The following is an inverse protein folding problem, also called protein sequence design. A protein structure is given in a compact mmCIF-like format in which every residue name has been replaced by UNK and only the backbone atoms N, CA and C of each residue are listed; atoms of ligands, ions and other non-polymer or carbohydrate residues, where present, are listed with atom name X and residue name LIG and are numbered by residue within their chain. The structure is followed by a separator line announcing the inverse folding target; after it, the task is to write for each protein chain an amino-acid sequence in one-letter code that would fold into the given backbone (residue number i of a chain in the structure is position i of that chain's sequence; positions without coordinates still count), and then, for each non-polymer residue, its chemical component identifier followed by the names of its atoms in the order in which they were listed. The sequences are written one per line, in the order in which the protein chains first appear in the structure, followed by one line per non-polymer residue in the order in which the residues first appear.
data_IF_517132526537
#
_entry.id   IF_517132526537
#
_cell.length_a   1.000
_cell.length_b   1.000
_cell.length_c   1.000
_cell.angle_alpha   90.00
_cell.angle_beta   90.00
_cell.angle_gamma   90.00
#
_symmetry.space_group_name_H-M   'P 1'
#
loop_
_entity.id
_entity.type
_entity.pdbx_description
1 polymer ?
#
# COMPACT_ATOMS: atom_id res chain seq x y z
N UNK A 1 1.95 20.95 2.96
CA UNK A 1 2.68 19.89 2.05
C UNK A 1 2.54 18.95 2.97
N UNK A 2 2.21 17.37 2.59
CA UNK A 2 2.36 16.27 3.47
C UNK A 2 3.88 16.02 3.56
N UNK A 3 4.44 15.38 4.36
CA UNK A 3 5.74 14.67 4.00
C UNK A 3 5.97 13.73 2.94
N UNK A 4 4.89 13.25 2.13
CA UNK A 4 5.34 12.64 0.93
C UNK A 4 5.41 13.33 -0.07
N UNK A 5 4.50 14.50 -0.28
CA UNK A 5 5.06 15.47 -1.41
C UNK A 5 6.49 16.13 -1.37
N UNK A 6 6.56 16.69 -0.25
CA UNK A 6 8.38 16.63 0.19
C UNK A 6 9.48 15.49 -0.18
N UNK A 7 8.93 14.28 0.09
CA UNK A 7 9.78 13.15 -0.39
C UNK A 7 10.15 13.08 -2.46
N UNK A 8 8.75 13.12 -2.39
CA UNK A 8 8.15 13.37 -4.01
C UNK A 8 9.23 14.35 -4.70
N UNK A 9 9.62 15.62 -4.30
CA UNK A 9 10.50 16.57 -4.69
C UNK A 9 11.80 16.24 -4.76
N UNK A 10 12.12 15.63 -3.52
CA UNK A 10 13.24 15.16 -3.21
C UNK A 10 13.54 13.75 -4.20
N UNK A 11 12.61 13.28 -4.41
CA UNK A 11 13.38 11.81 -5.49
C UNK A 11 13.45 12.48 -7.02
N UNK A 12 12.49 13.44 -7.22
CA UNK A 12 12.28 14.03 -8.36
C UNK A 12 13.76 14.58 -8.94
N UNK A 13 14.21 15.32 -8.03
CA UNK A 13 15.47 16.51 -7.62
C UNK A 13 16.13 15.71 -8.14
N UNK A 14 16.80 14.23 -7.02
CA UNK A 14 17.59 13.81 -7.14
C UNK A 14 17.66 12.57 -8.48
N UNK A 15 17.03 12.29 -9.53
CA UNK A 15 16.87 11.71 -10.19
C UNK A 15 17.57 12.80 -11.71
N UNK A 16 16.88 13.81 -11.68
CA UNK A 16 16.89 15.18 -12.67
C UNK A 16 18.81 15.26 -12.59
N UNK A 17 19.03 15.53 -11.07
CA UNK A 17 20.61 15.72 -11.13
C UNK A 17 21.61 14.45 -11.03
N UNK A 18 20.71 13.43 -11.09
CA UNK A 18 21.85 12.14 -11.46
C UNK A 18 21.88 11.77 -13.21
N UNK A 19 20.44 12.14 -13.87
CA UNK A 19 20.24 12.29 -15.45
C UNK A 19 21.18 12.98 -16.05
N UNK A 20 21.80 14.71 -15.64
CA UNK A 20 22.60 15.64 -16.04
C UNK A 20 23.65 15.12 -15.53
N UNK A 21 23.99 14.44 -14.73
CA UNK A 21 25.06 14.14 -14.40
C UNK A 21 25.86 13.40 -15.20
N UNK A 22 25.02 12.35 -15.60
CA UNK A 22 25.20 11.32 -16.40
C UNK A 22 25.26 11.52 -18.03
N UNK A 23 24.60 13.07 -18.98
CA UNK A 23 24.19 13.12 -20.05
C UNK A 23 23.03 12.56 -20.46
N UNK A 24 22.44 11.53 -19.30
CA UNK A 24 21.41 10.50 -19.90
C UNK A 24 20.04 11.34 -20.02
N UNK A 25 18.61 11.12 -19.91
CA UNK A 25 17.27 11.64 -20.18
C UNK A 25 16.91 10.63 -19.08
N UNK A 26 15.96 11.27 -18.64
CA UNK A 26 14.99 10.44 -17.56
C UNK A 26 14.52 8.95 -18.23
N UNK A 27 14.49 8.72 -19.71
CA UNK A 27 13.91 8.02 -20.14
C UNK A 27 14.89 6.82 -20.72
N UNK A 28 15.94 7.14 -20.84
CA UNK A 28 17.73 6.73 -21.17
C UNK A 28 17.49 5.30 -20.17
N UNK A 29 17.18 6.01 -18.73
CA UNK A 29 17.20 5.66 -17.41
C UNK A 29 16.46 3.55 -17.41
N UNK A 30 14.95 3.88 -18.22
CA UNK A 30 14.17 2.79 -18.21
C UNK A 30 13.34 2.91 -16.80
N UNK A 31 13.31 3.86 -15.93
CA UNK A 31 12.81 3.50 -14.81
C UNK A 31 11.49 2.97 -14.66
N UNK A 32 10.84 2.39 -13.95
CA UNK A 32 9.62 1.94 -13.37
C UNK A 32 9.46 1.50 -12.01
N UNK A 33 8.42 1.85 -12.02
CA UNK A 33 7.57 2.35 -10.17
C UNK A 33 6.56 1.14 -9.82
N UNK A 34 6.70 0.99 -8.53
CA UNK A 34 5.78 -0.02 -8.57
C UNK A 34 5.59 0.33 -6.80
N UNK A 35 3.97 0.02 -6.66
CA UNK A 35 3.32 0.45 -5.41
C UNK A 35 3.73 -0.71 -4.31
N UNK A 36 3.51 -0.58 -3.16
CA UNK A 36 3.87 -1.86 -2.12
C UNK A 36 3.16 -1.05 -0.91
N UNK A 37 1.95 -2.11 -0.41
CA UNK A 37 1.75 -1.04 0.72
C UNK A 37 1.32 -2.55 1.40
N UNK A 38 1.42 -2.70 3.02
CA UNK A 38 1.43 -3.52 3.94
C UNK A 38 -0.05 -3.67 3.95
N UNK A 39 -0.67 -4.74 3.74
CA UNK A 39 -2.06 -5.09 4.40
C UNK A 39 -2.02 -6.60 5.10
N UNK A 40 -1.19 -6.77 6.35
CA UNK A 40 -0.93 -7.94 7.10
C UNK A 40 -1.86 -7.77 7.67
N UNK A 41 -2.41 -7.12 8.23
CA UNK A 41 -3.84 -7.32 9.01
C UNK A 41 -5.16 -7.50 8.22
N UNK A 42 -5.19 -7.94 6.92
CA UNK A 42 -6.32 -8.07 6.38
C UNK A 42 -5.97 -8.90 5.56
N UNK A 43 -4.64 -9.41 5.07
CA UNK A 43 -4.39 -10.90 4.31
C UNK A 43 -3.08 -11.27 4.53
N UNK A 44 -2.70 -11.00 5.28
CA UNK A 44 -1.24 -11.72 5.62
C UNK A 44 0.03 -11.00 5.47
N UNK A 45 -0.48 -9.90 4.02
CA UNK A 45 1.27 -9.85 3.20
C UNK A 45 1.23 -8.79 2.86
N UNK A 46 1.83 -8.03 2.12
CA UNK A 46 1.88 -6.90 1.32
C UNK A 46 1.22 -7.01 0.16
N UNK A 47 0.55 -6.04 -0.51
CA UNK A 47 -0.91 -5.70 -1.81
C UNK A 47 0.67 -5.23 -2.61
N UNK A 48 0.48 -4.35 -3.89
CA UNK A 48 1.23 -4.10 -5.04
C UNK A 48 0.17 -3.90 -6.18
N UNK A 49 1.08 -2.90 -6.99
CA UNK A 49 0.54 -2.29 -8.41
C UNK A 49 1.23 -3.14 -9.67
N UNK A 50 0.64 -2.94 -10.66
CA UNK A 50 1.48 -3.20 -11.86
C UNK A 50 2.43 -1.94 -11.89
N UNK A 51 3.55 -2.32 -12.90
CA UNK A 51 4.89 -1.07 -12.83
C UNK A 51 4.05 -0.29 -13.29
N UNK A 52 4.62 1.59 -12.95
CA UNK A 52 4.20 2.45 -13.81
C UNK A 52 5.35 3.09 -14.75
N UNK A 53 5.29 4.26 -15.13
CA UNK A 53 6.78 4.74 -15.81
C UNK A 53 6.88 6.07 -15.78
N UNK A 54 5.29 6.69 -14.97
CA UNK A 54 5.80 8.17 -14.80
C UNK A 54 5.54 7.74 -12.85
N UNK A 55 6.44 8.75 -11.90
CA UNK A 55 6.23 8.53 -10.84
C UNK A 55 5.66 9.08 -9.66
N UNK A 56 4.37 10.49 -10.82
CA UNK A 56 3.42 10.66 -10.13
C UNK A 56 2.07 10.16 -10.24
N UNK A 57 1.61 9.22 -11.21
CA UNK A 57 1.20 8.36 -11.00
C UNK A 57 1.06 7.16 -10.05
N UNK A 58 2.02 6.51 -10.08
CA UNK A 58 2.64 5.70 -8.80
C UNK A 58 2.44 6.15 -7.30
N UNK A 59 2.99 7.40 -7.44
CA UNK A 59 2.89 8.01 -6.33
C UNK A 59 1.27 8.57 -5.82
N UNK A 60 0.01 9.48 -6.36
CA UNK A 60 -1.15 8.90 -6.48
C UNK A 60 -1.64 8.01 -6.53
N UNK A 61 -1.54 6.64 -6.97
CA UNK A 61 -2.04 4.82 -6.54
C UNK A 61 -1.38 4.96 -5.16
N UNK A 62 -0.72 4.97 -4.81
CA UNK A 62 -0.02 4.80 -3.15
C UNK A 62 -0.75 5.60 -2.47
N UNK A 63 -1.13 6.90 -2.72
CA UNK A 63 -1.88 7.25 -1.78
C UNK A 63 -3.23 6.93 -1.42
N UNK A 64 -3.61 6.66 -3.15
CA UNK A 64 -5.47 5.83 -3.30
C UNK A 64 -5.01 4.30 -2.24
N UNK A 65 -4.50 3.75 -2.40
CA UNK A 65 -4.41 2.53 -1.20
C UNK A 65 -4.19 2.72 -0.09
N UNK A 66 -2.93 3.73 0.61
CA UNK A 66 -2.80 4.29 1.51
C UNK A 66 -4.34 4.74 2.45
N UNK A 67 -5.07 5.39 1.56
CA UNK A 67 -6.65 6.18 2.09
C UNK A 67 -7.49 4.86 1.76
N UNK A 68 -8.01 4.35 1.63
CA UNK A 68 -8.58 3.01 1.33
C UNK A 68 -8.16 2.11 2.47
N UNK A 69 -6.50 2.03 2.45
CA UNK A 69 -6.22 0.80 3.71
C UNK A 69 -6.83 1.56 5.37
N UNK A 70 -6.92 2.73 5.09
CA UNK A 70 -7.67 3.74 6.49
C UNK A 70 -8.71 3.89 6.46
N UNK A 71 -9.73 3.28 5.63
CA UNK A 71 -11.40 3.07 5.17
C UNK A 71 -11.47 1.78 5.64
N UNK A 72 -9.97 0.80 5.35
CA UNK A 72 -10.84 -0.65 5.92
C UNK A 72 -10.47 -1.66 4.93
N UNK A 73 -10.81 -2.71 4.95
CA UNK A 73 -10.29 -3.98 3.48
C UNK A 73 -11.37 -3.55 2.60
N UNK A 74 -12.69 -3.43 2.40
CA UNK A 74 -13.92 -3.01 1.52
C UNK A 74 -13.47 -2.22 0.43
N UNK A 75 -12.74 -1.01 1.00
CA UNK A 75 -12.12 -0.42 0.42
C UNK A 75 -10.53 -0.17 -0.25
N UNK A 76 -9.86 -1.46 0.73
CA UNK A 76 -8.71 -1.59 -0.18
C UNK A 76 -8.70 -2.47 -1.15
N UNK A 77 -9.67 -3.60 -1.04
CA UNK A 77 -9.74 -4.56 -1.86
C UNK A 77 -10.58 -3.50 -3.28
N UNK A 78 -11.12 -3.13 -2.96
CA UNK A 78 -11.47 -1.59 -4.50
C UNK A 78 -10.92 -1.45 -4.85
N UNK A 79 -9.60 -0.89 -4.49
CA UNK A 79 -8.83 0.09 -5.30
C UNK A 79 -7.52 -1.03 -6.01
N UNK A 80 -7.33 -2.17 -4.84
CA UNK A 80 -6.26 -2.85 -5.25
C UNK A 80 -6.58 -3.97 -6.03
N UNK A 81 -8.25 -4.53 -6.32
CA UNK A 81 -9.02 -5.10 -7.65
C UNK A 81 -8.54 -4.03 -9.18
N UNK A 82 -9.30 -2.78 -8.74
CA UNK A 82 -8.54 -1.87 -10.41
C UNK A 82 -6.77 -1.79 -10.82
N UNK A 83 -6.50 -1.62 -9.99
CA UNK A 83 -4.99 -1.67 -10.13
C UNK A 83 -4.61 -3.04 -10.62
N UNK A 84 -5.17 -4.14 -10.46
CA UNK A 84 -4.89 -5.56 -10.97
C UNK A 84 -5.55 -5.35 -12.32
N UNK A 85 -6.87 -5.31 -12.28
CA UNK A 85 -7.38 -5.31 -13.21
C UNK A 85 -6.91 -5.14 -14.64
N UNK A 86 -5.99 -4.17 -14.75
CA UNK A 86 -4.84 -3.33 -15.59
C UNK A 86 -4.24 -4.96 -16.68
N UNK A 87 -3.93 -5.51 -16.04
CA UNK A 87 -2.92 -6.46 -16.30
C UNK A 87 -3.51 -7.85 -16.18
N UNK A 88 -4.32 -7.98 -15.56
CA UNK A 88 -5.25 -9.33 -15.03
C UNK A 88 -6.73 -9.74 -16.07
N UNK A 89 -7.61 -8.86 -15.87
CA UNK A 89 -8.79 -9.00 -16.06
C UNK A 89 -9.60 -8.47 -14.65
N UNK A 90 -10.77 -8.02 -14.86
CA UNK A 90 -11.62 -7.34 -13.38
C UNK A 90 -11.82 -8.98 -12.87
N UNK A 91 -12.16 -10.24 -13.42
CA UNK A 91 -12.72 -11.56 -12.47
C UNK A 91 -11.53 -12.09 -11.97
N UNK A 92 -10.41 -12.04 -12.68
CA UNK A 92 -9.37 -12.87 -11.81
C UNK A 92 -8.70 -12.07 -10.69
N UNK A 93 -8.76 -10.69 -10.95
CA UNK A 93 -8.59 -9.39 -10.11
C UNK A 93 -9.42 -9.90 -8.38
N UNK A 94 -10.27 -9.78 -8.95
CA UNK A 94 -11.72 -10.18 -7.56
C UNK A 94 -11.33 -11.93 -7.13
N UNK A 95 -11.32 -12.55 -7.89
CA UNK A 95 -11.29 -14.19 -7.45
C UNK A 95 -9.94 -13.81 -6.72
N UNK A 96 -8.66 -13.21 -6.96
CA UNK A 96 -7.66 -13.55 -6.38
C UNK A 96 -7.92 -12.91 -5.09
N UNK A 97 -8.24 -11.65 -5.38
CA UNK A 97 -8.33 -10.86 -3.85
C UNK A 97 -8.91 -10.92 -2.56
N UNK A 98 -10.16 -12.31 -3.36
CA UNK A 98 -10.97 -12.97 -2.54
C UNK A 98 -10.71 -14.28 -2.01
N UNK A 99 -9.71 -14.75 -2.64
CA UNK A 99 -8.65 -16.45 -2.42
C UNK A 99 -8.02 -16.12 -1.08
N UNK A 100 -7.29 -14.44 -1.45
CA UNK A 100 -6.27 -14.33 0.00
C UNK A 100 -7.22 -13.53 1.16
N UNK A 101 -8.25 -12.85 1.32
CA UNK A 101 -9.04 -12.60 1.83
C UNK A 101 -9.84 -13.94 3.01
N UNK A 102 -10.13 -14.92 2.15
CA UNK A 102 -10.20 -15.98 2.70
C UNK A 102 -9.36 -16.89 3.39
N UNK A 103 -8.09 -16.95 2.59
CA UNK A 103 -7.06 -18.03 3.35
C UNK A 103 -6.06 -17.72 4.13
N UNK A 104 -6.87 -15.74 4.55
CA UNK A 104 -5.92 -14.85 5.85
C UNK A 104 -7.42 -15.08 7.04
N UNK A 105 -8.16 -15.78 7.07
CA UNK A 105 -9.10 -15.79 7.63
C UNK A 105 -8.96 -16.19 9.25
N UNK A 106 -8.51 -17.28 9.41
CA UNK A 106 -8.01 -17.13 10.82
C UNK A 106 -7.10 -17.12 11.51
N UNK A 107 -6.22 -16.49 10.82
CA UNK A 107 -5.12 -15.19 11.52
C UNK A 107 -5.78 -14.33 12.06
N UNK A 108 -6.60 -13.61 11.32
CA UNK A 108 -7.66 -12.23 11.67
C UNK A 108 -8.35 -12.45 12.69
N UNK A 109 -8.83 -13.73 12.68
CA UNK A 109 -10.18 -14.41 14.13
C UNK A 109 -9.48 -14.15 15.03
N UNK A 110 -7.89 -14.74 15.10
CA UNK A 110 -6.99 -15.01 16.26
C UNK A 110 -6.61 -13.58 16.88
N UNK A 111 -6.17 -13.20 15.90
CA UNK A 111 -5.78 -11.32 16.34
C UNK A 111 -7.09 -10.64 16.57
N UNK A 112 -8.15 -10.86 16.30
CA UNK A 112 -9.37 -10.33 17.16
C UNK A 112 -9.70 -10.92 18.50
N UNK A 113 -9.39 -11.86 18.37
CA UNK A 113 -9.79 -12.55 19.86
C UNK A 113 -8.38 -12.34 21.07
N UNK A 114 -7.49 -12.21 20.65
CA UNK A 114 -6.07 -11.85 21.45
C UNK A 114 -5.99 -10.16 21.66
N UNK A 115 -6.85 -9.40 21.10
CA UNK A 115 -7.63 -8.03 21.43
C UNK A 115 -8.51 -7.78 22.19
N UNK A 116 -9.58 -8.51 22.33
CA UNK A 116 -10.78 -8.88 23.42
C UNK A 116 -10.24 -9.33 24.75
N UNK A 117 -9.71 -10.03 25.01
CA UNK A 117 -8.89 -11.10 26.21
C UNK A 117 -7.92 -9.72 26.98
N UNK A 118 -7.07 -8.98 25.74
CA UNK A 118 -6.25 -7.77 26.56
C UNK A 118 -7.62 -6.58 27.08
N UNK A 119 -8.59 -6.78 25.97
CA UNK A 119 -9.53 -5.37 26.86
C UNK A 119 -10.53 -5.43 28.23
N UNK A 120 -10.58 -6.85 27.92
CA UNK A 120 -11.32 -7.33 29.21
C UNK A 120 -11.25 -7.63 30.79
N UNK A 121 -9.71 -6.81 31.06
CA UNK A 121 -9.06 -6.96 32.61
C UNK A 121 -9.29 -5.21 32.95
N UNK A 122 -10.07 -4.87 33.71
CA UNK A 122 -9.81 -3.46 33.66
C UNK A 122 -8.89 -2.94 35.17
N UNK A 123 -8.69 -1.75 35.15
CA UNK A 123 -8.22 -0.94 36.31
C UNK A 123 -7.03 -0.56 36.74
N UNK A 124 -5.74 -0.30 36.18
CA UNK A 124 -4.73 0.30 37.17
C UNK A 124 -4.01 1.73 36.85
N UNK A 125 -4.03 2.15 37.23
CA UNK A 125 -4.09 3.29 36.44
C UNK A 125 -2.28 4.06 36.34
N UNK A 126 -1.74 4.59 35.39
CA UNK A 126 -0.65 4.79 35.12
C UNK A 126 -1.17 6.91 35.40
N UNK A 127 -1.23 7.47 36.23
CA UNK A 127 -0.89 8.54 37.04
C UNK A 127 0.90 9.06 36.30
N UNK A 128 1.34 9.89 35.10
CA UNK A 128 2.60 10.62 35.43
C UNK A 128 2.66 11.45 36.00
N UNK A 129 2.63 12.08 36.86
CA UNK A 129 3.38 13.50 37.49
C UNK A 129 4.39 13.91 36.47
#
# INVERSE_FOLDING_TARGET
GSGADELEGQLRQSIEVACARAGLSQEDLGLSYAVRVSAYAFVGRQIGSHRFTDLEEALTERERLHTAKRAGWPQLRAEWVRLMAVSRGQEAAEEFATSLWDGHAEPRHRAQMLHQRRGGGGGGGWRVA
#
